data_IF_760159767797
#
_entry.id   IF_760159767797
#
_cell.length_a   1.000
_cell.length_b   1.000
_cell.length_c   1.000
_cell.angle_alpha   90.00
_cell.angle_beta   90.00
_cell.angle_gamma   90.00
#
_symmetry.space_group_name_H-M   'P 1'
#
loop_
_entity.id
_entity.type
_entity.pdbx_description
1 polymer ?
#
# COMPACT_ATOMS: atom_id res chain seq x y z
N UNK A 1 -3.64 -25.37 -5.24
CA UNK A 1 -2.00 -24.55 -5.09
C UNK A 1 -2.35 -24.70 -3.10
N UNK A 2 -1.14 -24.54 -2.79
CA UNK A 2 -0.94 -24.79 -0.99
C UNK A 2 -1.65 -23.45 -0.55
N UNK A 3 -1.28 -22.39 -1.46
CA UNK A 3 -1.52 -20.95 -0.70
C UNK A 3 -3.72 -20.56 -1.05
N UNK A 4 -4.03 -21.01 -1.41
CA UNK A 4 -5.24 -20.91 -1.70
C UNK A 4 -5.61 -22.06 -0.59
N UNK A 5 -5.54 -23.25 -0.44
CA UNK A 5 -5.63 -23.88 0.31
C UNK A 5 -5.68 -23.43 2.30
N UNK A 6 -4.65 -22.50 2.36
CA UNK A 6 -4.60 -21.99 3.77
C UNK A 6 -5.37 -21.10 3.87
N UNK A 7 -5.62 -19.73 2.85
CA UNK A 7 -6.98 -18.77 2.80
C UNK A 7 -8.20 -19.20 3.11
N UNK A 8 -9.08 -20.67 2.16
CA UNK A 8 -10.00 -21.54 2.60
C UNK A 8 -9.81 -21.83 4.16
N UNK A 9 -8.62 -22.64 4.34
CA UNK A 9 -8.63 -22.76 6.16
C UNK A 9 -8.75 -21.40 6.89
N UNK A 10 -8.89 -20.51 6.75
CA UNK A 10 -8.54 -19.54 7.54
C UNK A 10 -10.25 -18.84 7.34
N UNK A 11 -10.81 -18.96 6.39
CA UNK A 11 -12.38 -18.77 6.37
C UNK A 11 -12.84 -19.84 7.39
N UNK A 12 -12.78 -21.00 7.40
CA UNK A 12 -13.40 -22.14 8.09
C UNK A 12 -13.08 -22.09 9.69
N UNK A 13 -11.86 -21.38 9.83
CA UNK A 13 -11.58 -21.38 11.29
C UNK A 13 -12.32 -20.36 12.10
N UNK A 14 -12.68 -19.07 10.86
CA UNK A 14 -13.96 -18.05 11.59
C UNK A 14 -13.11 -16.96 12.16
N UNK A 15 -11.69 -17.15 12.33
CA UNK A 15 -11.18 -16.15 13.13
C UNK A 15 -10.76 -14.78 12.21
N UNK A 16 -10.83 -13.61 12.77
CA UNK A 16 -10.69 -12.59 12.15
C UNK A 16 -8.77 -12.26 12.23
N UNK A 17 -8.48 -11.80 10.97
CA UNK A 17 -7.32 -12.16 10.22
C UNK A 17 -6.62 -10.80 10.35
N UNK A 18 -5.31 -10.39 10.42
CA UNK A 18 -4.85 -9.36 10.32
C UNK A 18 -2.96 -10.15 9.59
N UNK A 19 -3.16 -9.88 8.49
CA UNK A 19 -1.81 -10.02 7.65
C UNK A 19 -0.81 -8.79 7.60
N UNK A 20 -0.14 -8.69 8.69
CA UNK A 20 0.92 -7.92 8.58
C UNK A 20 1.54 -7.40 7.60
N UNK A 21 1.80 -8.38 6.82
CA UNK A 21 3.12 -8.16 5.75
C UNK A 21 2.34 -7.76 4.44
N UNK A 22 2.67 -7.13 3.66
CA UNK A 22 2.13 -6.30 2.38
C UNK A 22 2.03 -7.61 1.39
N UNK A 23 0.55 -7.90 0.80
CA UNK A 23 0.71 -8.98 -0.16
C UNK A 23 1.06 -8.61 -1.58
N UNK A 24 1.37 -9.02 -2.53
CA UNK A 24 1.78 -9.36 -3.75
C UNK A 24 0.33 -8.93 -4.39
N UNK A 25 0.37 -7.43 -5.29
CA UNK A 25 -0.99 -7.35 -5.70
C UNK A 25 -0.90 -8.30 -7.32
N UNK A 26 0.43 -8.44 -7.36
CA UNK A 26 0.12 -9.03 -8.86
C UNK A 26 -0.25 -10.29 -8.85
N UNK A 27 -0.39 -11.09 -7.83
CA UNK A 27 -0.79 -12.47 -7.46
C UNK A 27 -2.51 -12.72 -7.28
N UNK A 28 -3.11 -11.61 -7.04
CA UNK A 28 -4.66 -11.59 -6.99
C UNK A 28 -5.15 -11.41 -7.93
N UNK A 29 -5.38 -13.02 -8.12
CA UNK A 29 -6.51 -13.30 -9.61
C UNK A 29 -8.55 -13.15 -9.05
N UNK A 30 -9.23 -13.47 -9.94
CA UNK A 30 -10.71 -13.17 -9.42
C UNK A 30 -10.85 -14.12 -8.61
N UNK A 31 -10.30 -15.45 -8.53
CA UNK A 31 -10.70 -16.52 -7.38
C UNK A 31 -9.71 -16.00 -6.31
N UNK A 32 -8.92 -15.62 -6.01
CA UNK A 32 -8.15 -15.01 -5.09
C UNK A 32 -8.81 -13.89 -4.02
N UNK A 33 -9.25 -12.73 -5.32
CA UNK A 33 -10.36 -11.67 -4.57
C UNK A 33 -11.49 -12.43 -4.20
N UNK A 34 -12.40 -13.06 -4.39
CA UNK A 34 -13.37 -13.71 -3.88
C UNK A 34 -13.13 -14.66 -2.53
N UNK A 35 -12.07 -15.35 -2.80
CA UNK A 35 -11.49 -15.68 -1.48
C UNK A 35 -11.22 -14.75 -0.05
N UNK A 36 -10.42 -13.70 -0.64
CA UNK A 36 -9.82 -12.62 0.14
C UNK A 36 -11.18 -11.59 0.99
N UNK A 37 -12.41 -11.96 -0.07
CA UNK A 37 -13.97 -11.46 0.15
C UNK A 37 -14.64 -11.97 1.50
N UNK A 38 -14.60 -13.21 1.90
CA UNK A 38 -14.67 -14.02 2.29
C UNK A 38 -14.36 -14.12 4.30
N UNK A 39 -12.89 -13.64 3.66
CA UNK A 39 -12.27 -13.41 4.81
C UNK A 39 -12.77 -12.22 6.50
N UNK A 40 -12.77 -12.58 7.37
CA UNK A 40 -13.11 -11.78 8.72
C UNK A 40 -12.01 -10.62 8.82
N UNK A 41 -11.73 -9.70 7.92
CA UNK A 41 -10.50 -9.09 8.05
C UNK A 41 -11.12 -8.00 9.93
N UNK A 42 -9.71 -7.78 10.37
CA UNK A 42 -9.49 -6.86 11.64
C UNK A 42 -9.79 -5.39 11.06
N UNK A 43 -9.00 -5.04 9.95
CA UNK A 43 -9.00 -3.63 9.56
C UNK A 43 -8.89 -3.95 7.63
N UNK A 44 -7.48 -3.93 7.91
CA UNK A 44 -7.12 -3.69 6.01
C UNK A 44 -6.53 -4.97 5.62
N UNK A 45 -6.76 -5.27 4.46
CA UNK A 45 -6.21 -5.67 2.98
C UNK A 45 -4.92 -4.86 2.89
N UNK A 46 -3.92 -5.31 3.27
CA UNK A 46 -2.37 -4.69 3.22
C UNK A 46 -1.79 -5.25 2.07
N UNK A 47 -1.38 -4.40 0.51
CA UNK A 47 -0.38 -4.46 -0.26
C UNK A 47 0.54 -4.08 -0.21
N UNK A 48 1.61 -4.23 -1.15
CA UNK A 48 3.25 -3.80 -0.94
C UNK A 48 2.88 -2.74 -2.38
N UNK A 49 3.48 -1.56 -3.13
CA UNK A 49 3.99 -1.08 -3.91
C UNK A 49 5.47 -0.32 -4.01
N UNK A 50 6.67 -0.66 -3.98
CA UNK A 50 7.96 -0.79 -3.70
C UNK A 50 8.35 -0.61 -5.26
N UNK A 51 7.73 -0.42 -6.07
CA UNK A 51 8.08 0.10 -7.70
C UNK A 51 6.80 0.27 -8.36
N UNK A 52 7.41 1.32 -9.58
CA UNK A 52 6.49 1.80 -10.73
C UNK A 52 5.25 0.23 -11.45
N UNK A 53 6.06 -1.01 -11.77
CA UNK A 53 5.31 -1.61 -11.96
C UNK A 53 3.79 -2.21 -11.12
N UNK A 54 4.06 -2.32 -10.26
CA UNK A 54 2.83 -2.57 -9.17
C UNK A 54 1.87 -1.75 -9.28
N UNK A 55 1.42 -0.23 -9.41
CA UNK A 55 0.84 0.15 -9.41
C UNK A 55 -0.32 -0.28 -10.58
N UNK A 56 -0.40 -0.41 -11.26
CA UNK A 56 -1.13 -1.79 -12.56
C UNK A 56 -1.80 -2.63 -11.63
N UNK A 57 -0.90 -3.55 -10.96
CA UNK A 57 -1.23 -4.66 -10.04
C UNK A 57 -2.57 -4.46 -9.07
N UNK A 58 -2.17 -3.16 -8.35
CA UNK A 58 -2.99 -2.18 -7.34
C UNK A 58 -4.25 -2.22 -7.76
N UNK A 59 -4.53 -1.46 -8.37
CA UNK A 59 -5.57 -0.45 -9.64
C UNK A 59 -6.71 -2.13 -9.92
N UNK A 60 -5.66 -3.02 -10.58
CA UNK A 60 -6.66 -4.56 -10.77
C UNK A 60 -7.13 -4.92 -9.97
N UNK A 61 -6.22 -5.05 -8.86
CA UNK A 61 -6.31 -5.49 -7.14
C UNK A 61 -7.89 -4.77 -6.29
N UNK A 62 -8.06 -3.60 -6.66
CA UNK A 62 -8.90 -2.68 -6.51
C UNK A 62 -10.30 -2.83 -7.12
N UNK A 63 -10.26 -3.30 -8.10
CA UNK A 63 -11.71 -3.83 -9.45
C UNK A 63 -11.98 -5.03 -9.31
N UNK A 64 -10.91 -6.23 -8.72
CA UNK A 64 -11.31 -7.19 -8.50
C UNK A 64 -11.84 -7.33 -7.28
N UNK A 65 -11.54 -6.87 -6.00
CA UNK A 65 -11.89 -7.01 -4.69
C UNK A 65 -13.06 -6.19 -4.67
N UNK A 66 -13.28 -5.14 -5.64
CA UNK A 66 -14.64 -4.07 -5.64
C UNK A 66 -15.33 -5.48 -6.30
N UNK A 67 -15.76 -5.81 -7.35
CA UNK A 67 -16.52 -7.24 -7.59
C UNK A 67 -17.15 -7.91 -6.55
N UNK A 68 -16.28 -8.16 -5.62
CA UNK A 68 -16.53 -9.09 -4.35
C UNK A 68 -16.98 -7.94 -3.11
N UNK A 69 -17.22 -6.39 -3.12
CA UNK A 69 -17.93 -5.84 -2.64
C UNK A 69 -16.97 -5.40 -1.16
N UNK A 70 -15.27 -5.43 -1.38
CA UNK A 70 -14.40 -4.59 -0.27
C UNK A 70 -14.19 -3.71 -1.20
N UNK A 71 -14.52 -2.33 -0.46
CA UNK A 71 -14.58 -0.97 -0.70
C UNK A 71 -12.50 -0.96 -0.89
N UNK A 72 -12.28 0.42 -1.32
CA UNK A 72 -10.49 0.83 -1.85
C UNK A 72 -10.28 1.25 -0.19
N UNK A 73 -11.65 1.49 0.51
CA UNK A 73 -11.13 2.06 2.12
C UNK A 73 -10.81 1.14 3.18
N UNK A 74 -10.56 -0.22 2.80
CA UNK A 74 -10.53 -1.29 3.74
C UNK A 74 -8.73 -1.99 2.82
N UNK A 75 -8.52 -0.72 1.72
CA UNK A 75 -6.83 -1.28 1.27
C UNK A 75 -5.99 -0.41 1.77
N UNK A 76 -5.07 -1.08 2.31
CA UNK A 76 -3.61 -0.11 2.75
C UNK A 76 -2.46 -0.20 2.25
N UNK A 77 -1.79 0.71 1.30
CA UNK A 77 -0.91 0.11 0.47
C UNK A 77 0.84 0.60 1.08
N UNK A 78 1.50 -0.50 1.99
CA UNK A 78 2.47 0.15 2.09
C UNK A 78 3.48 0.54 0.81
N UNK A 79 3.95 1.25 0.71
CA UNK A 79 5.16 2.29 0.04
C UNK A 79 6.72 2.51 0.42
N UNK A 80 7.91 1.75 -0.49
CA UNK A 80 8.74 1.90 0.33
C UNK A 80 9.75 3.32 0.07
N UNK A 81 9.92 3.87 0.54
CA UNK A 81 10.70 5.00 0.05
C UNK A 81 12.09 5.36 -0.19
N UNK A 82 12.69 5.17 -1.11
CA UNK A 82 13.98 5.26 -1.60
C UNK A 82 14.60 6.61 -1.53
N UNK A 83 15.73 6.96 -1.74
CA UNK A 83 16.23 7.80 -2.39
C UNK A 83 16.01 8.91 -3.99
N UNK A 84 14.81 7.84 -4.27
CA UNK A 84 14.08 8.43 -5.52
C UNK A 84 13.24 8.85 -5.44
N UNK A 85 12.97 10.18 -4.55
CA UNK A 85 11.77 10.82 -3.89
C UNK A 85 11.05 10.90 -5.11
N UNK A 86 11.54 11.61 -6.60
CA UNK A 86 10.46 11.19 -7.52
C UNK A 86 9.46 10.26 -7.77
N UNK A 87 10.36 9.20 -8.17
CA UNK A 87 9.79 8.01 -8.26
C UNK A 87 8.32 7.52 -7.13
N UNK A 88 8.88 7.75 -5.93
CA UNK A 88 7.87 7.43 -4.95
C UNK A 88 6.74 8.68 -4.76
N UNK A 89 7.01 9.93 -4.99
CA UNK A 89 5.51 10.66 -5.29
C UNK A 89 4.76 10.44 -6.60
N UNK A 90 5.44 10.17 -7.79
CA UNK A 90 4.98 9.67 -8.33
C UNK A 90 3.60 7.99 -8.38
N UNK A 91 4.67 7.21 -7.37
CA UNK A 91 3.56 6.22 -6.81
C UNK A 91 2.51 6.86 -5.90
N UNK A 92 2.90 7.73 -5.46
CA UNK A 92 1.78 8.02 -4.56
C UNK A 92 0.39 8.87 -5.20
N UNK A 93 0.93 9.46 -6.20
CA UNK A 93 0.04 10.59 -7.06
C UNK A 93 -0.77 9.38 -7.88
N UNK A 94 -0.60 8.54 -8.65
CA UNK A 94 -1.30 7.13 -8.91
C UNK A 94 -2.06 6.44 -8.16
N UNK A 95 -1.16 5.96 -6.99
CA UNK A 95 -2.74 5.69 -6.02
C UNK A 95 -3.66 6.18 -5.29
N UNK A 96 -3.44 7.22 -5.14
CA UNK A 96 -4.58 8.65 -5.06
C UNK A 96 -5.56 8.79 -5.87
N UNK A 97 -5.24 8.25 -6.69
CA UNK A 97 -6.82 7.77 -7.89
C UNK A 97 -7.53 7.15 -7.69
N UNK A 98 -7.22 6.08 -6.99
CA UNK A 98 -8.17 5.03 -5.81
C UNK A 98 -8.50 5.55 -4.72
N UNK A 99 -9.80 5.63 -5.30
CA UNK A 99 -10.84 6.74 -3.92
C UNK A 99 -10.64 6.28 -2.88
N UNK A 100 -10.82 6.43 -1.45
CA UNK A 100 -10.38 5.50 -0.20
C UNK A 100 -9.58 5.18 0.18
N UNK A 101 -8.28 4.28 -0.85
CA UNK A 101 -7.26 4.02 -0.49
C UNK A 101 -6.58 4.60 0.30
N UNK A 102 -5.85 3.81 1.72
CA UNK A 102 -4.82 4.36 2.65
C UNK A 102 -3.38 4.01 2.28
N UNK A 103 -2.07 4.96 2.43
CA UNK A 103 -0.88 4.52 2.10
C UNK A 103 -0.53 4.59 4.10
N UNK A 104 0.92 3.48 3.47
CA UNK A 104 1.45 3.96 4.63
C UNK A 104 3.01 3.84 4.35
N UNK A 105 3.50 5.22 3.94
CA UNK A 105 5.08 5.16 3.47
C UNK A 105 5.97 5.07 4.30
N UNK A 106 7.44 3.89 4.31
CA UNK A 106 8.22 3.61 4.98
C UNK A 106 9.39 4.04 4.07
N UNK A 107 10.34 4.95 5.32
CA UNK A 107 11.50 5.13 4.21
C UNK A 107 12.77 4.17 4.63
N UNK A 108 13.11 3.55 3.13
CA UNK A 108 13.97 2.48 2.95
C UNK A 108 14.82 2.49 4.48
N UNK A 109 15.16 0.84 4.75
CA UNK A 109 16.35 1.17 5.84
C UNK A 109 16.80 -0.72 5.56
N UNK A 110 18.14 -0.60 5.17
CA UNK A 110 18.44 -1.84 5.20
C UNK A 110 19.70 -1.77 5.98
N UNK A 111 20.19 -2.19 7.21
CA UNK A 111 21.32 -2.14 7.93
C UNK A 111 22.44 -3.12 7.25
N UNK A 112 22.25 -4.29 6.92
CA UNK A 112 23.43 -5.22 6.33
C UNK A 112 23.86 -4.68 5.40
N UNK A 113 23.14 -3.76 4.37
CA UNK A 113 24.05 -2.85 2.86
C UNK A 113 24.39 -1.79 3.23
N UNK A 114 24.46 -1.14 4.66
CA UNK A 114 24.59 -0.05 5.58
C UNK A 114 23.81 1.09 5.09
N UNK A 115 22.29 0.97 4.04
CA UNK A 115 21.41 1.84 3.92
C UNK A 115 20.56 2.53 4.60
N UNK A 116 20.67 3.92 5.04
CA UNK A 116 20.29 4.67 6.33
C UNK A 116 19.41 5.88 5.79
N UNK A 117 18.60 6.16 5.95
CA UNK A 117 17.01 7.15 5.19
C UNK A 117 17.51 8.45 5.53
N UNK A 118 17.52 9.26 4.65
CA UNK A 118 18.12 10.57 4.73
C UNK A 118 16.75 11.45 5.56
N UNK A 119 17.24 13.21 6.01
CA UNK A 119 15.71 13.21 6.30
C UNK A 119 14.56 13.94 5.10
N UNK A 120 15.08 13.61 4.34
CA UNK A 120 13.76 14.25 3.38
C UNK A 120 12.83 13.09 3.09
N UNK A 121 13.86 11.68 2.96
CA UNK A 121 12.93 10.41 2.75
C UNK A 121 12.28 10.15 4.35
N UNK A 122 12.81 10.26 5.61
CA UNK A 122 11.91 10.21 6.56
C UNK A 122 10.74 10.99 6.52
N UNK A 123 10.44 12.69 6.19
CA UNK A 123 10.04 13.46 5.85
C UNK A 123 8.58 13.26 5.15
N UNK A 124 9.13 12.80 3.91
CA UNK A 124 8.27 12.49 3.18
C UNK A 124 7.47 10.55 3.79
N UNK A 125 8.13 9.79 4.37
CA UNK A 125 7.20 8.66 4.55
C UNK A 125 6.42 9.40 5.65
N UNK A 126 7.30 10.27 6.90
CA UNK A 126 5.42 10.81 8.08
C UNK A 126 4.46 11.51 7.12
N UNK A 127 4.55 12.27 6.40
CA UNK A 127 3.46 12.82 5.31
C UNK A 127 2.41 11.51 4.78
N UNK A 128 2.85 10.21 4.32
CA UNK A 128 2.06 9.49 4.37
C UNK A 128 1.87 8.56 5.34
N UNK A 129 1.40 8.91 6.28
CA UNK A 129 0.99 7.33 7.30
C UNK A 129 -0.18 7.85 7.81
N UNK A 130 -1.05 7.38 7.43
CA UNK A 130 -2.91 7.44 7.47
C UNK A 130 -2.87 8.31 7.56
N UNK A 131 -2.42 9.67 7.00
CA UNK A 131 -2.76 11.12 6.76
C UNK A 131 -3.63 11.45 5.66
N UNK A 132 -5.07 12.32 6.38
CA UNK A 132 -5.37 13.02 4.86
C UNK A 132 -4.78 13.75 4.23
N UNK A 133 -4.11 15.01 5.04
CA UNK A 133 -3.14 15.52 4.32
C UNK A 133 -2.76 15.06 2.95
N UNK A 134 -2.40 14.30 2.63
CA UNK A 134 -1.73 13.62 1.41
C UNK A 134 -2.67 13.92 0.21
N UNK A 135 -3.97 14.17 0.07
CA UNK A 135 -4.69 14.21 -0.81
C UNK A 135 -5.15 15.45 -1.32
N UNK A 136 -4.71 16.55 -0.58
CA UNK A 136 -4.50 18.35 -0.91
C UNK A 136 -3.28 18.69 -1.29
N UNK A 137 -1.98 18.10 -1.50
CA UNK A 137 -0.89 18.45 -1.63
C UNK A 137 -0.10 17.85 -2.30
N UNK A 138 0.38 17.85 -3.40
CA UNK A 138 1.60 16.87 -3.66
C UNK A 138 3.11 16.81 -2.44
N UNK A 139 3.82 16.02 -2.05
CA UNK A 139 4.88 15.99 -2.01
C UNK A 139 5.84 17.36 -2.04
N UNK A 140 5.92 17.88 -3.41
CA UNK A 140 7.17 18.59 -4.15
C UNK A 140 6.20 19.94 -3.56
N UNK A 141 4.89 20.19 -3.40
CA UNK A 141 4.28 21.46 -2.95
C UNK A 141 5.03 22.00 -1.54
N UNK A 142 4.53 20.54 -0.58
CA UNK A 142 4.32 20.52 0.52
C UNK A 142 6.10 20.79 1.34
N UNK A 143 6.81 20.02 0.40
CA UNK A 143 8.45 19.97 0.78
C UNK A 143 8.89 21.74 0.40
N UNK A 144 8.45 22.47 -1.09
CA UNK A 144 8.77 23.46 -1.29
C UNK A 144 8.27 24.75 -0.19
N UNK A 145 6.80 24.35 0.11
CA UNK A 145 5.90 25.25 1.36
C UNK A 145 6.93 25.05 2.72
N UNK A 146 7.48 24.06 2.84
CA UNK A 146 8.28 23.48 4.27
C UNK A 146 9.81 24.44 4.31
N UNK A 147 10.46 24.77 2.96
CA UNK A 147 11.68 25.28 2.60
C UNK A 147 12.59 23.79 3.04
N UNK A 148 11.88 22.62 2.79
CA UNK A 148 12.68 21.37 2.50
C UNK A 148 13.48 21.24 1.10
N UNK A 149 12.89 21.99 0.02
CA UNK A 149 13.21 22.04 -1.42
C UNK A 149 13.33 22.72 -1.85
N UNK A 150 13.79 23.37 -2.86
CA UNK A 150 14.13 24.71 -3.50
C UNK A 150 12.75 24.76 -4.82
#
# INVERSE_FOLDING_TARGET
DYGIKQLESLIDSGYKIDLNQGMDARLVTDEIAQILSKLKWIRYLRFSCDSTPQIAAIHKTAELLGKYGIKPSKMLIYLLVTSDLANAEYRVEQLKTIRGISIYAQAERNESMGITPNKLQREFAQRYVYSGKFRTLSWTEYARGKGLID
#
